data_IF_577308724011
#
_entry.id   IF_577308724011
#
_cell.length_a   1.000
_cell.length_b   1.000
_cell.length_c   1.000
_cell.angle_alpha   90.00
_cell.angle_beta   90.00
_cell.angle_gamma   90.00
#
_symmetry.space_group_name_H-M   'P 1'
#
loop_
_entity.id
_entity.type
_entity.pdbx_description
1 polymer ?
#
# COMPACT_ATOMS: atom_id res chain seq x y z
N UNK A 1 13.33 6.99 5.84
CA UNK A 1 12.39 6.63 6.49
C UNK A 1 12.23 7.14 8.18
N UNK A 2 11.93 8.20 8.38
CA UNK A 2 11.95 8.83 9.64
C UNK A 2 10.66 8.61 10.47
N UNK A 3 10.48 8.13 11.49
CA UNK A 3 9.10 8.00 12.31
C UNK A 3 9.34 8.51 13.77
N UNK A 4 7.82 9.28 13.58
CA UNK A 4 7.69 10.32 14.74
C UNK A 4 7.10 8.68 16.13
N UNK A 5 8.27 8.83 17.14
CA UNK A 5 7.81 7.52 18.33
C UNK A 5 7.00 8.17 19.04
N UNK A 6 6.17 9.61 19.22
CA UNK A 6 5.47 10.37 20.28
C UNK A 6 3.86 9.36 19.50
N UNK A 7 3.70 9.40 18.27
CA UNK A 7 2.41 8.56 17.73
C UNK A 7 2.55 6.92 18.02
N UNK A 8 1.71 6.71 18.74
CA UNK A 8 1.01 5.11 19.19
C UNK A 8 0.94 4.50 18.14
N UNK A 9 1.11 3.31 17.99
CA UNK A 9 0.87 2.29 16.93
C UNK A 9 -0.81 1.82 16.95
N UNK A 10 -0.92 2.02 15.85
CA UNK A 10 -2.55 1.42 15.66
C UNK A 10 -2.64 -0.03 15.28
N UNK A 11 -3.44 -0.84 15.52
CA UNK A 11 -4.49 -2.12 14.89
C UNK A 11 -5.54 -1.78 14.23
N UNK A 12 -5.65 -1.34 13.13
CA UNK A 12 -7.20 -1.24 12.97
C UNK A 12 -7.63 -2.15 12.77
N UNK A 13 -9.07 -2.70 13.14
CA UNK A 13 -9.39 -3.74 12.80
C UNK A 13 -9.65 -4.02 11.13
N UNK A 14 -9.27 -5.41 10.49
CA UNK A 14 -9.62 -5.48 9.15
C UNK A 14 -11.19 -6.36 9.47
N UNK A 15 -11.63 -6.06 8.14
CA UNK A 15 -12.80 -6.36 7.32
C UNK A 15 -13.14 -7.95 6.58
N UNK A 16 -13.58 -8.44 7.13
CA UNK A 16 -13.88 -9.66 6.20
C UNK A 16 -13.86 -9.26 4.83
N UNK A 17 -13.31 -9.54 3.99
CA UNK A 17 -13.00 -10.30 2.84
C UNK A 17 -14.75 -11.24 2.21
N UNK A 18 -15.52 -10.41 1.24
CA UNK A 18 -16.43 -11.30 1.24
C UNK A 18 -16.60 -12.56 0.37
N UNK A 19 -16.80 -13.09 0.49
CA UNK A 19 -16.51 -14.60 0.22
C UNK A 19 -16.60 -15.05 -1.18
N UNK A 20 -17.66 -14.57 -2.10
CA UNK A 20 -17.38 -14.13 -3.69
C UNK A 20 -15.85 -13.69 -4.07
N UNK A 21 -15.27 -13.12 -3.27
CA UNK A 21 -14.21 -12.03 -3.87
C UNK A 21 -12.80 -12.80 -3.16
N UNK A 22 -13.04 -13.85 -2.47
CA UNK A 22 -11.91 -14.50 -1.72
C UNK A 22 -11.24 -15.57 -3.41
N UNK A 23 -11.84 -15.61 -4.39
CA UNK A 23 -11.24 -16.83 -5.10
C UNK A 23 -10.84 -15.67 -6.15
N UNK A 24 -10.53 -14.40 -5.74
CA UNK A 24 -9.86 -13.71 -6.70
C UNK A 24 -8.56 -12.93 -5.88
N UNK A 25 -8.98 -13.20 -4.69
CA UNK A 25 -7.70 -12.20 -3.71
C UNK A 25 -7.09 -13.59 -3.37
N UNK A 26 -7.15 -14.54 -2.85
CA UNK A 26 -6.24 -15.89 -2.32
C UNK A 26 -5.24 -15.86 -3.67
N UNK A 27 -5.57 -15.93 -5.10
CA UNK A 27 -4.46 -16.06 -6.04
C UNK A 27 -3.55 -15.17 -6.22
N UNK A 28 -4.36 -13.66 -6.07
CA UNK A 28 -3.31 -12.52 -5.88
C UNK A 28 -2.47 -12.34 -4.80
N UNK A 29 -2.90 -12.97 -4.00
CA UNK A 29 -1.95 -12.78 -2.64
C UNK A 29 -0.86 -13.90 -2.45
N UNK A 30 -0.92 -14.85 -3.11
CA UNK A 30 -0.10 -15.69 -3.82
C UNK A 30 0.76 -15.42 -4.56
N UNK A 31 0.56 -14.48 -5.59
CA UNK A 31 1.74 -13.99 -6.35
C UNK A 31 2.64 -12.89 -6.23
N UNK A 32 1.84 -12.10 -5.18
CA UNK A 32 2.65 -10.93 -4.25
C UNK A 32 3.57 -11.95 -3.37
N UNK A 33 3.42 -12.90 -2.78
CA UNK A 33 4.30 -13.63 -1.95
C UNK A 33 5.32 -14.26 -3.02
N UNK A 34 4.94 -15.04 -4.39
CA UNK A 34 6.09 -15.85 -5.24
C UNK A 34 6.74 -14.83 -5.88
N UNK A 35 6.39 -13.37 -6.00
CA UNK A 35 6.84 -12.52 -6.22
C UNK A 35 7.98 -11.76 -5.34
N UNK A 36 8.19 -12.15 -4.15
CA UNK A 36 8.82 -11.67 -3.07
C UNK A 36 8.13 -10.10 -2.05
N UNK A 37 7.22 -9.79 -2.48
CA UNK A 37 6.41 -8.42 -2.48
C UNK A 37 6.21 -8.41 -1.00
N UNK A 38 5.45 -9.43 -0.81
CA UNK A 38 4.74 -9.34 0.77
C UNK A 38 5.40 -11.15 1.61
N UNK A 39 4.74 -10.98 2.91
CA UNK A 39 4.86 -12.19 3.66
C UNK A 39 4.31 -11.96 4.59
N UNK A 40 4.13 -13.35 5.42
CA UNK A 40 3.26 -13.72 6.42
C UNK A 40 4.09 -12.78 7.09
N UNK A 41 3.13 -12.29 8.41
CA UNK A 41 4.18 -11.83 9.37
C UNK A 41 3.15 -12.53 10.68
N UNK A 42 4.37 -13.08 11.16
CA UNK A 42 3.87 -14.33 11.72
C UNK A 42 4.24 -13.65 13.42
N UNK A 43 4.56 -12.74 13.93
CA UNK A 43 4.86 -12.04 14.93
C UNK A 43 3.82 -11.60 15.46
N UNK A 44 3.19 -11.19 16.75
CA UNK A 44 2.96 -9.53 16.88
C UNK A 44 2.81 -8.55 16.39
N UNK A 45 2.51 -7.91 15.45
CA UNK A 45 2.46 -6.43 14.41
C UNK A 45 2.22 -5.16 15.58
N UNK A 46 2.73 -4.36 15.85
CA UNK A 46 2.42 -3.06 16.46
C UNK A 46 1.10 -1.83 15.63
N UNK A 47 1.42 -2.48 14.24
CA UNK A 47 0.94 -1.18 13.36
C UNK A 47 0.26 -2.21 12.77
N UNK A 48 -1.04 -2.20 12.27
CA UNK A 48 -2.13 -3.33 11.59
C UNK A 48 -2.98 -2.06 10.11
N UNK A 49 -2.47 -2.05 9.20
CA UNK A 49 -3.43 -1.26 8.35
C UNK A 49 -4.35 -2.39 7.65
N UNK A 50 -5.78 -2.03 7.44
CA UNK A 50 -6.87 -2.66 6.68
C UNK A 50 -5.99 -2.49 4.66
N UNK A 51 -6.41 -3.83 4.55
CA UNK A 51 -6.22 -3.73 3.04
C UNK A 51 -7.79 -3.55 1.99
N UNK A 52 -7.69 -2.92 1.63
CA UNK A 52 -9.08 -2.24 0.32
C UNK A 52 -9.12 -3.24 -1.66
N UNK A 53 -9.86 -3.37 -1.55
CA UNK A 53 -10.10 -4.18 -2.68
C UNK A 53 -10.76 -3.62 -3.35
N UNK A 54 -9.68 -2.79 -4.40
CA UNK A 54 -10.29 -2.56 -5.81
C UNK A 54 -10.14 -3.51 -7.32
N UNK A 55 -11.12 -3.14 -7.76
CA UNK A 55 -11.34 -3.74 -9.01
C UNK A 55 -10.67 -2.87 -9.95
N UNK A 56 -10.00 -4.05 -11.06
CA UNK A 56 -9.55 -3.31 -12.29
C UNK A 56 -10.28 -3.36 -13.18
N UNK A 57 -10.79 -1.65 -13.80
CA UNK A 57 -11.59 -1.68 -14.71
C UNK A 57 -11.30 -2.05 -16.04
N UNK A 58 -10.83 -2.38 -16.62
CA UNK A 58 -10.43 -3.20 -17.95
C UNK A 58 -10.12 -4.76 -17.34
N UNK A 59 -9.70 -5.08 -16.21
CA UNK A 59 -9.70 -6.49 -16.28
C UNK A 59 -10.64 -7.16 -14.70
N UNK A 60 -11.52 -7.66 -15.12
CA UNK A 60 -12.40 -8.09 -13.77
C UNK A 60 -12.04 -9.45 -13.17
N UNK A 61 -10.86 -10.13 -13.58
CA UNK A 61 -10.37 -11.35 -12.94
C UNK A 61 -9.64 -10.78 -12.32
N UNK A 62 -9.01 -9.57 -12.31
CA UNK A 62 -7.75 -9.04 -11.40
C UNK A 62 -8.79 -7.79 -10.56
N UNK A 63 -7.58 -7.31 -9.11
CA UNK A 63 -7.85 -6.55 -8.19
C UNK A 63 -6.31 -6.04 -8.32
N UNK A 64 -6.33 -4.48 -7.53
CA UNK A 64 -5.47 -3.66 -6.70
C UNK A 64 -5.67 -3.76 -5.24
N UNK A 65 -4.79 -4.67 -5.28
CA UNK A 65 -4.68 -4.76 -3.30
C UNK A 65 -3.90 -3.13 -2.75
N UNK A 66 -4.86 -2.43 -2.20
CA UNK A 66 -4.64 -0.96 -1.48
C UNK A 66 -4.78 -1.21 -0.03
N UNK A 67 -3.56 -0.85 0.35
CA UNK A 67 -3.41 -0.76 1.96
C UNK A 67 -4.21 0.71 2.69
N UNK A 68 -4.95 0.86 3.18
CA UNK A 68 -5.21 2.36 3.93
C UNK A 68 -4.35 2.20 4.96
N UNK A 69 -2.98 3.25 4.03
CA UNK A 69 -1.99 4.05 5.15
C UNK A 69 -2.41 5.22 5.90
N UNK A 70 -3.60 5.42 5.86
CA UNK A 70 -4.02 6.71 6.73
C UNK A 70 -3.47 7.01 7.77
N UNK A 71 -3.66 6.05 9.00
CA UNK A 71 -3.41 6.15 10.38
C UNK A 71 -1.55 6.11 10.37
N UNK A 72 -0.97 4.95 9.29
CA UNK A 72 0.24 4.47 9.73
C UNK A 72 1.06 5.76 8.84
N UNK A 73 0.11 6.48 7.73
CA UNK A 73 0.96 8.04 7.56
C UNK A 73 1.35 9.10 8.54
N UNK A 74 0.81 8.73 9.65
CA UNK A 74 0.55 10.03 10.70
C UNK A 74 1.94 9.90 11.30
N UNK A 75 2.42 8.74 11.56
CA UNK A 75 3.72 8.31 12.42
C UNK A 75 5.20 8.72 11.29
N UNK A 76 4.68 8.81 9.78
CA UNK A 76 5.96 8.92 8.92
C UNK A 76 6.24 10.51 8.62
N UNK A 77 7.35 10.81 9.28
CA UNK A 77 7.81 12.07 8.57
C UNK A 77 8.06 12.13 7.34
N UNK A 78 7.45 13.20 6.49
CA UNK A 78 8.11 13.66 5.15
C UNK A 78 8.99 14.05 4.97
N UNK A 79 10.14 13.31 4.29
CA UNK A 79 11.41 14.05 3.45
C UNK A 79 10.86 14.66 2.48
N UNK A 80 11.48 15.86 2.38
CA UNK A 80 11.00 17.13 1.29
C UNK A 80 12.23 16.32 0.28
N UNK A 81 12.04 16.30 -0.82
CA UNK A 81 13.27 15.90 -2.15
C UNK A 81 12.46 16.93 -3.35
N UNK A 82 13.14 17.83 -4.11
CA UNK A 82 13.17 18.38 -4.79
C UNK A 82 12.89 17.87 -6.20
N UNK A 83 11.46 17.65 -6.42
CA UNK A 83 11.45 17.16 -7.84
C UNK A 83 11.28 18.58 -9.00
N UNK A 84 11.96 18.10 -10.08
CA UNK A 84 12.16 19.42 -10.89
C UNK A 84 10.78 19.95 -11.43
N UNK A 85 10.44 20.84 -12.07
CA UNK A 85 9.02 21.28 -12.13
C UNK A 85 9.11 20.92 -13.70
N UNK A 86 7.91 20.99 -14.34
CA UNK A 86 7.28 20.53 -15.79
C UNK A 86 8.45 21.45 -16.84
N UNK A 87 8.48 22.66 -16.18
CA UNK A 87 9.43 23.44 -16.92
C UNK A 87 10.86 22.97 -17.10
N UNK A 88 11.24 22.54 -16.12
CA UNK A 88 12.67 22.50 -15.75
C UNK A 88 12.89 21.04 -16.72
N UNK A 89 12.03 20.49 -16.99
CA UNK A 89 11.97 18.84 -17.49
C UNK A 89 12.01 19.26 -19.38
N UNK A 90 11.16 20.03 -19.52
CA UNK A 90 11.43 20.59 -21.03
C UNK A 90 12.39 20.96 -21.71
N UNK A 91 12.71 22.01 -20.68
CA UNK A 91 14.14 22.80 -21.31
C UNK A 91 15.32 21.72 -20.92
N UNK A 92 15.53 20.80 -20.41
CA UNK A 92 16.67 19.27 -20.72
C UNK A 92 16.06 18.57 -21.79
N UNK A 93 14.62 18.90 -22.15
CA UNK A 93 14.79 17.34 -23.39
C UNK A 93 14.77 18.13 -24.71
N UNK A 94 14.55 19.35 -24.81
CA UNK A 94 14.85 20.74 -25.97
C UNK A 94 15.76 21.16 -26.29
N UNK A 95 17.17 20.65 -25.76
CA UNK A 95 18.65 21.55 -25.73
C UNK A 95 18.58 21.72 -27.13
#
# INVERSE_FOLDING_TARGET
MHVDESVAPVAVRYGKVPYALRKVVEPKLRELEENNIIEDATDSTPWVSPMVIIDKPKDPTDFRPCIDMRTANEAILRERHDTPTVEELIAEVNG
#
